data_IF_739381266970
#
_entry.id   IF_739381266970
#
_cell.length_a   1.000
_cell.length_b   1.000
_cell.length_c   1.000
_cell.angle_alpha   90.00
_cell.angle_beta   90.00
_cell.angle_gamma   90.00
#
_symmetry.space_group_name_H-M   'P 1'
#
loop_
_entity.id
_entity.type
_entity.pdbx_description
1 polymer ?
#
# COMPACT_ATOMS: atom_id res chain seq x y z
N UNK A 1 -16.22 14.85 -11.14
CA UNK A 1 -15.51 15.52 -9.57
C UNK A 1 -14.03 14.13 -9.72
N UNK A 2 -12.90 14.72 -9.54
CA UNK A 2 -11.75 13.81 -8.95
C UNK A 2 -11.87 13.62 -7.66
N UNK A 3 -12.22 12.20 -6.35
CA UNK A 3 -11.94 12.24 -5.71
C UNK A 3 -11.57 11.26 -5.13
N UNK A 4 -10.80 11.20 -3.97
CA UNK A 4 -10.12 10.06 -3.07
C UNK A 4 -11.03 9.26 -2.59
N UNK A 5 -11.00 7.92 -2.96
CA UNK A 5 -11.61 6.79 -2.56
C UNK A 5 -10.33 6.08 -1.82
N UNK A 6 -10.82 4.93 -0.78
CA UNK A 6 -10.29 4.18 -0.01
C UNK A 6 -10.43 2.56 -1.04
N UNK A 7 -9.66 1.86 -1.27
CA UNK A 7 -9.85 0.63 -1.86
C UNK A 7 -9.03 -0.78 -0.53
N UNK A 8 -9.61 -1.49 -0.43
CA UNK A 8 -9.59 -2.90 -0.14
C UNK A 8 -8.83 -4.24 -1.08
N UNK A 9 -7.75 -3.86 -0.40
CA UNK A 9 -6.69 -5.25 -1.23
C UNK A 9 -6.72 -6.59 -0.86
N UNK A 10 -6.50 -7.75 -1.77
CA UNK A 10 -5.95 -8.80 -0.83
C UNK A 10 -4.49 -8.56 0.25
N UNK A 11 -4.78 -9.49 1.39
CA UNK A 11 -3.22 -8.92 2.03
C UNK A 11 -2.17 -9.57 1.49
N UNK A 12 -1.20 -8.68 1.36
CA UNK A 12 0.30 -8.62 0.65
C UNK A 12 0.19 -8.52 -0.96
N UNK A 13 -0.87 -8.23 -1.37
CA UNK A 13 -0.88 -7.35 -2.69
C UNK A 13 -1.06 -6.44 -2.64
N UNK A 14 -0.94 -5.49 -2.15
CA UNK A 14 -1.14 -3.96 -1.74
C UNK A 14 -0.13 -3.35 -2.61
N UNK A 15 1.11 -3.97 -2.92
CA UNK A 15 2.47 -3.20 -4.13
C UNK A 15 1.96 -3.74 -5.03
N UNK A 16 1.25 -4.86 -5.43
CA UNK A 16 0.58 -5.64 -6.78
C UNK A 16 -0.46 -4.98 -7.46
N UNK A 17 -1.24 -3.91 -6.47
CA UNK A 17 -1.99 -3.46 -6.53
C UNK A 17 -2.20 -2.09 -7.02
N UNK A 18 -0.70 -1.83 -6.52
CA UNK A 18 -0.70 -0.37 -7.17
C UNK A 18 0.24 -0.32 -8.26
N UNK A 19 1.12 -1.27 -8.50
CA UNK A 19 1.88 -1.54 -9.65
C UNK A 19 0.75 -1.75 -10.90
N UNK A 20 -0.69 -2.57 -10.66
CA UNK A 20 -1.74 -2.46 -11.98
C UNK A 20 -2.33 -1.56 -12.14
N UNK A 21 -2.70 -0.54 -11.14
CA UNK A 21 -3.00 0.81 -10.99
C UNK A 21 -2.76 1.74 -11.61
N UNK A 22 -1.33 2.23 -11.66
CA UNK A 22 -0.62 2.96 -12.46
C UNK A 22 -0.10 2.36 -13.64
N UNK A 23 -0.14 1.23 -13.92
CA UNK A 23 -0.27 0.53 -15.41
C UNK A 23 -1.64 0.97 -16.36
N UNK A 24 -2.84 1.39 -15.43
CA UNK A 24 -3.86 2.07 -15.80
C UNK A 24 -3.65 3.66 -16.01
N UNK A 25 -3.19 3.68 -15.34
CA UNK A 25 -3.05 5.58 -15.49
C UNK A 25 -3.81 5.95 -14.07
N UNK A 26 -3.87 5.37 -13.04
CA UNK A 26 -4.63 5.65 -11.93
C UNK A 26 -3.69 5.87 -11.17
N UNK A 27 -3.65 7.47 -10.45
CA UNK A 27 -3.43 7.93 -9.34
C UNK A 27 -3.44 7.27 -8.10
N UNK A 28 -2.65 6.42 -7.13
CA UNK A 28 -2.26 5.79 -6.15
C UNK A 28 -1.82 5.87 -5.32
N UNK A 29 -2.14 5.80 -3.77
CA UNK A 29 -1.13 6.27 -2.73
C UNK A 29 -1.11 4.82 -1.82
N UNK A 30 0.21 4.49 -1.88
CA UNK A 30 0.33 4.06 -0.32
C UNK A 30 1.30 4.12 0.61
N UNK A 31 0.89 4.54 1.60
CA UNK A 31 1.57 4.78 2.37
C UNK A 31 2.91 3.59 3.53
N UNK A 32 3.96 3.98 3.31
CA UNK A 32 4.49 3.05 4.40
C UNK A 32 5.38 3.55 4.82
N UNK A 33 5.82 2.87 6.18
CA UNK A 33 6.59 3.35 7.42
C UNK A 33 8.12 2.31 7.74
N UNK A 34 8.79 2.63 7.75
CA UNK A 34 9.77 1.78 8.52
C UNK A 34 9.38 1.37 9.95
N UNK A 35 9.98 0.35 10.01
CA UNK A 35 9.62 0.11 11.45
C UNK A 35 10.38 -0.88 12.05
N UNK A 36 11.05 -1.42 13.45
CA UNK A 36 11.59 -2.12 13.98
C UNK A 36 10.77 -3.34 14.01
N UNK A 37 10.64 -4.47 13.07
CA UNK A 37 10.46 -5.82 13.71
C UNK A 37 10.75 -7.09 13.87
N UNK A 38 10.56 -7.51 14.84
CA UNK A 38 11.41 -9.06 15.11
C UNK A 38 10.94 -10.15 13.74
N UNK A 39 12.26 -10.31 12.71
CA UNK A 39 12.09 -10.90 12.17
C UNK A 39 12.81 -12.48 12.56
N UNK A 40 11.99 -13.91 12.34
CA UNK A 40 12.84 -14.57 12.61
C UNK A 40 13.82 -14.41 13.62
N UNK A 41 13.46 -14.04 14.89
CA UNK A 41 13.70 -13.79 16.02
C UNK A 41 14.74 -12.94 16.08
N UNK A 42 15.47 -12.16 14.87
CA UNK A 42 16.10 -11.03 15.05
C UNK A 42 15.64 -9.90 14.46
N UNK A 43 16.05 -8.51 15.39
CA UNK A 43 15.37 -7.20 14.83
C UNK A 43 15.97 -6.93 13.34
N UNK A 44 14.90 -6.42 13.03
CA UNK A 44 15.42 -5.86 11.66
C UNK A 44 14.48 -4.95 11.14
N UNK A 45 15.21 -4.09 10.64
CA UNK A 45 14.08 -2.35 9.94
C UNK A 45 13.37 -2.89 8.70
N UNK A 46 11.88 -3.42 8.87
CA UNK A 46 11.03 -3.55 7.95
C UNK A 46 10.16 -1.89 7.42
N UNK A 47 10.01 -2.46 6.16
CA UNK A 47 9.22 -1.56 5.64
C UNK A 47 7.95 -2.07 5.06
N UNK A 48 6.72 -1.57 5.90
CA UNK A 48 5.55 -2.11 5.85
C UNK A 48 4.38 -0.45 5.71
N UNK A 49 3.42 -1.43 4.94
CA UNK A 49 1.95 -0.73 5.03
C UNK A 49 1.91 0.28 6.43
N UNK A 50 1.58 1.52 6.03
CA UNK A 50 0.91 1.86 7.25
C UNK A 50 -0.44 1.56 7.98
N UNK A 51 -1.27 1.82 6.69
CA UNK A 51 -2.71 0.91 6.68
C UNK A 51 -2.76 -0.50 6.01
N UNK A 52 -2.33 -1.56 6.22
CA UNK A 52 -2.47 -2.85 5.46
C UNK A 52 -3.61 -3.17 5.32
N UNK A 53 -3.55 -3.62 4.14
CA UNK A 53 -4.90 -4.29 3.13
C UNK A 53 -5.65 -2.86 2.14
N UNK A 54 -4.74 -1.94 2.51
CA UNK A 54 -5.65 -0.25 2.30
C UNK A 54 -4.85 0.51 1.10
N UNK A 55 -5.51 0.61 0.20
CA UNK A 55 -5.16 1.42 -1.19
C UNK A 55 -5.53 3.11 -1.40
N UNK A 56 -4.82 3.75 -1.47
CA UNK A 56 -5.85 5.22 -1.48
C UNK A 56 -5.62 5.32 -3.26
N UNK A 57 -6.85 5.80 -3.79
CA UNK A 57 -6.66 6.06 -5.34
C UNK A 57 -7.38 7.44 -5.91
N UNK A 58 -7.10 8.03 -6.73
CA UNK A 58 -7.33 9.54 -6.99
C UNK A 58 -8.02 8.98 -8.44
N UNK A 59 -9.34 9.01 -8.39
CA UNK A 59 -10.32 8.55 -9.81
C UNK A 59 -11.38 9.76 -9.43
N UNK A 60 -12.08 9.81 -11.06
CA UNK A 60 -13.30 10.77 -11.10
C UNK A 60 -14.22 9.89 -10.87
#
# INVERSE_FOLDING_TARGET
MKSWYLLYCKPRHEVRAQQNLALQEVESYLPVITQQKMVRNKPKMVTAPLFPSYLFIYFD
#
